data_IF_004640373834
#
_entry.id   IF_004640373834
#
_cell.length_a   1.000
_cell.length_b   1.000
_cell.length_c   1.000
_cell.angle_alpha   90.00
_cell.angle_beta   90.00
_cell.angle_gamma   90.00
#
_symmetry.space_group_name_H-M   'P 1'
#
loop_
_entity.id
_entity.type
_entity.pdbx_description
1 polymer ?
#
# COMPACT_ATOMS: atom_id res chain seq x y z
N UNK A 1 -6.30 25.63 -14.94
CA UNK A 1 -6.80 23.82 -15.32
C UNK A 1 -6.46 23.59 -14.01
N UNK A 2 -7.30 22.67 -13.11
CA UNK A 2 -7.73 22.06 -11.79
C UNK A 2 -6.66 20.95 -11.65
N UNK A 3 -5.67 20.80 -10.97
CA UNK A 3 -4.62 19.79 -10.80
C UNK A 3 -5.44 18.29 -10.15
N UNK A 4 -6.30 17.64 -10.92
CA UNK A 4 -7.05 16.51 -10.16
C UNK A 4 -6.14 15.82 -9.56
N UNK A 5 -6.33 15.40 -8.64
CA UNK A 5 -5.51 13.99 -7.83
C UNK A 5 -5.48 13.05 -8.71
N UNK A 6 -3.74 12.83 -8.89
CA UNK A 6 -4.33 11.57 -9.92
C UNK A 6 -3.88 9.99 -8.71
N UNK A 7 -4.37 8.72 -9.20
CA UNK A 7 -4.07 7.84 -8.25
C UNK A 7 -3.70 6.80 -9.21
N UNK A 8 -2.92 6.29 -9.05
CA UNK A 8 -1.97 5.07 -9.10
C UNK A 8 -2.45 3.70 -8.55
N UNK A 9 -3.18 2.91 -9.01
CA UNK A 9 -3.36 1.27 -8.23
C UNK A 9 -2.90 0.27 -8.41
N UNK A 10 -2.39 -0.72 -8.05
CA UNK A 10 -1.13 -1.57 -8.49
C UNK A 10 -1.06 -2.79 -7.60
N UNK A 11 -1.50 -3.52 -8.72
CA UNK A 11 -1.17 -5.05 -7.52
C UNK A 11 0.14 -5.56 -7.07
N UNK A 12 0.54 -5.86 -5.95
CA UNK A 12 1.63 -6.59 -5.79
C UNK A 12 2.23 -7.74 -6.23
N UNK A 13 1.19 -8.91 -6.23
CA UNK A 13 1.32 -10.07 -7.12
C UNK A 13 -0.06 -10.36 -7.55
N UNK A 14 0.10 -10.79 -8.83
CA UNK A 14 -0.88 -11.71 -10.01
C UNK A 14 -1.69 -12.16 -9.23
N UNK A 15 -2.82 -12.39 -9.48
CA UNK A 15 -3.49 -13.79 -8.43
C UNK A 15 -3.59 -14.46 -9.73
N UNK A 16 -3.88 -14.38 -11.36
CA UNK A 16 -4.16 -15.32 -12.01
C UNK A 16 -2.52 -16.34 -12.58
N UNK A 17 -1.93 -15.24 -12.61
CA UNK A 17 -0.32 -16.02 -12.93
C UNK A 17 0.87 -16.08 -11.84
N UNK A 18 0.43 -15.93 -11.02
CA UNK A 18 1.84 -15.62 -9.89
C UNK A 18 2.43 -14.43 -9.94
N UNK A 19 2.74 -13.42 -10.94
CA UNK A 19 3.71 -12.55 -11.42
C UNK A 19 4.32 -11.61 -10.13
N UNK A 20 5.02 -10.95 -9.83
CA UNK A 20 5.68 -10.18 -9.16
C UNK A 20 5.61 -8.85 -9.30
N UNK A 21 5.09 -8.03 -9.11
CA UNK A 21 5.10 -6.48 -9.88
C UNK A 21 6.76 -5.96 -8.85
N UNK A 22 7.60 -4.95 -10.08
CA UNK A 22 8.02 -3.76 -9.71
C UNK A 22 7.63 -3.06 -8.66
N UNK A 23 6.83 -2.92 -7.68
CA UNK A 23 5.82 -2.01 -6.71
C UNK A 23 6.89 -0.89 -6.49
N UNK A 24 8.23 -0.90 -5.96
CA UNK A 24 8.87 0.32 -5.64
C UNK A 24 9.03 1.53 -6.69
N UNK A 25 9.14 0.74 -8.26
CA UNK A 25 9.55 1.67 -8.79
C UNK A 25 8.20 2.33 -9.39
N UNK A 26 7.03 1.62 -9.14
CA UNK A 26 5.71 2.32 -9.76
C UNK A 26 5.24 3.35 -8.71
N UNK A 27 5.50 3.29 -7.42
CA UNK A 27 5.35 4.05 -6.20
C UNK A 27 6.06 5.19 -6.08
N UNK A 28 7.49 5.23 -7.02
CA UNK A 28 8.55 6.27 -7.68
C UNK A 28 7.98 6.85 -8.60
N UNK A 29 7.40 6.52 -9.58
CA UNK A 29 7.34 7.32 -10.77
C UNK A 29 5.67 7.78 -10.26
N UNK A 30 4.90 7.65 -9.53
CA UNK A 30 3.69 7.85 -9.19
C UNK A 30 3.62 9.10 -8.38
N UNK A 31 4.95 8.61 -7.63
CA UNK A 31 5.40 10.27 -6.40
C UNK A 31 5.63 11.46 -7.51
N UNK A 32 6.53 11.24 -8.38
CA UNK A 32 7.38 11.93 -9.69
C UNK A 32 5.97 13.02 -10.16
N UNK A 33 5.19 12.55 -10.11
CA UNK A 33 3.88 13.02 -10.88
C UNK A 33 3.07 13.67 -9.97
N UNK A 34 3.48 13.72 -8.58
CA UNK A 34 2.24 13.81 -7.43
C UNK A 34 0.83 13.23 -7.68
N UNK A 35 0.73 11.80 -7.83
CA UNK A 35 0.40 10.55 -7.69
C UNK A 35 -0.07 10.20 -6.22
N UNK A 36 -1.24 9.45 -6.03
CA UNK A 36 -1.31 9.13 -4.57
C UNK A 36 -1.15 7.44 -5.26
N UNK A 37 -0.90 6.90 -4.15
CA UNK A 37 -0.36 5.19 -4.84
C UNK A 37 -1.13 4.58 -4.04
N UNK A 38 -1.71 3.46 -4.74
CA UNK A 38 -2.32 2.59 -4.24
C UNK A 38 -2.08 1.23 -4.03
N UNK A 39 -1.24 0.22 -3.38
CA UNK A 39 -0.84 -0.99 -3.51
C UNK A 39 -1.52 -2.31 -3.25
N UNK A 40 -2.27 -3.19 -3.63
CA UNK A 40 -2.65 -4.28 -3.52
C UNK A 40 -2.02 -5.46 -2.64
N UNK A 41 -1.40 -5.76 -2.14
CA UNK A 41 -1.01 -6.97 -1.63
C UNK A 41 -1.37 -7.83 -0.75
N UNK A 42 -3.01 -8.52 -1.35
CA UNK A 42 -3.85 -9.60 -0.75
C UNK A 42 -2.94 -10.54 -1.48
N UNK A 43 -2.34 -11.02 -2.58
CA UNK A 43 -1.90 -12.23 -2.77
C UNK A 43 -0.32 -12.61 -2.77
N UNK A 44 0.22 -11.14 -2.28
CA UNK A 44 1.64 -10.87 -1.84
C UNK A 44 1.96 -11.71 -0.63
N UNK A 45 0.78 -11.23 0.57
CA UNK A 45 1.34 -11.22 1.92
C UNK A 45 1.21 -12.45 1.98
N UNK A 46 0.69 -13.74 1.52
CA UNK A 46 0.91 -15.14 2.20
C UNK A 46 2.02 -15.64 1.63
N UNK A 47 2.94 -14.87 0.76
CA UNK A 47 4.00 -15.48 0.40
C UNK A 47 5.66 -14.80 1.13
N UNK A 48 4.97 -13.83 1.25
CA UNK A 48 6.42 -12.92 1.66
C UNK A 48 6.40 -11.55 3.24
N UNK A 49 6.62 -11.11 4.06
CA UNK A 49 7.27 -10.00 4.62
C UNK A 49 7.19 -8.73 3.34
N UNK A 50 6.02 -7.65 3.79
CA UNK A 50 5.90 -6.73 3.46
C UNK A 50 6.98 -5.24 3.96
N UNK A 51 7.43 -4.83 3.61
CA UNK A 51 8.20 -3.27 4.20
C UNK A 51 7.24 -2.17 3.30
N UNK A 52 6.55 -1.62 4.31
CA UNK A 52 5.74 -0.69 3.84
C UNK A 52 6.35 0.77 3.87
N UNK A 53 7.68 0.76 4.78
CA UNK A 53 8.48 1.65 4.98
C UNK A 53 8.90 2.36 4.03
N UNK A 54 10.15 1.06 3.35
CA UNK A 54 10.37 0.95 2.22
C UNK A 54 9.68 1.12 0.81
N UNK A 55 8.86 0.37 1.07
CA UNK A 55 7.50 0.18 -0.12
C UNK A 55 7.30 1.89 -0.49
N UNK A 56 7.01 3.06 0.20
CA UNK A 56 6.84 4.03 0.42
C UNK A 56 5.22 4.36 -0.37
N UNK A 57 4.02 3.75 -0.12
CA UNK A 57 2.90 3.66 -0.97
C UNK A 57 2.13 4.44 0.68
N UNK A 58 1.48 5.22 -0.29
CA UNK A 58 0.08 5.82 0.48
C UNK A 58 -0.72 5.07 0.74
N UNK A 59 -1.12 3.97 0.33
CA UNK A 59 -2.46 2.76 0.63
C UNK A 59 -1.82 1.72 0.20
N UNK A 60 -1.72 0.96 1.41
CA UNK A 60 -1.50 -0.94 1.33
C UNK A 60 -2.52 -1.29 1.60
N UNK A 61 -3.64 -2.47 0.56
CA UNK A 61 -4.48 -2.84 0.31
C UNK A 61 -3.86 -4.93 1.20
N UNK A 62 -4.08 -5.24 2.35
CA UNK A 62 -3.94 -6.72 2.50
C UNK A 62 -5.02 -7.48 3.09
N UNK A 63 -5.65 -8.42 2.72
CA UNK A 63 -5.82 -9.67 3.30
C UNK A 63 -5.30 -10.72 4.02
N UNK A 64 -5.38 -11.22 4.93
CA UNK A 64 -4.96 -12.44 5.50
C UNK A 64 -6.03 -13.47 5.08
N UNK A 65 -5.40 -14.74 3.90
CA UNK A 65 -5.93 -15.61 2.82
C UNK A 65 -6.90 -16.33 4.29
N UNK A 66 -6.87 -15.84 4.95
CA UNK A 66 -7.84 -16.72 6.22
C UNK A 66 -8.89 -15.42 7.12
N UNK A 67 -8.79 -14.53 6.72
CA UNK A 67 -9.39 -13.88 7.46
C UNK A 67 -10.70 -12.88 6.42
N UNK A 68 -11.55 -13.43 6.75
CA UNK A 68 -13.01 -12.54 5.96
C UNK A 68 -12.99 -11.24 5.76
N UNK A 69 -12.12 -10.33 6.23
CA UNK A 69 -11.99 -9.23 6.55
C UNK A 69 -10.71 -8.06 5.35
N UNK A 70 -10.84 -7.88 4.96
CA UNK A 70 -10.23 -6.83 4.22
C UNK A 70 -9.34 -5.53 5.10
N UNK A 71 -8.22 -5.90 4.96
CA UNK A 71 -7.63 -4.86 5.66
C UNK A 71 -7.02 -3.78 5.08
N UNK A 72 -7.06 -2.87 4.97
CA UNK A 72 -6.63 -0.91 4.53
C UNK A 72 -5.76 -0.42 5.52
N UNK A 73 -4.55 -0.43 5.02
CA UNK A 73 -3.81 0.57 5.82
C UNK A 73 -3.16 1.77 5.46
N UNK A 74 -3.10 2.63 5.84
CA UNK A 74 -3.34 4.70 5.39
C UNK A 74 -1.48 4.84 5.97
N UNK A 75 -0.70 5.44 4.72
CA UNK A 75 0.64 5.37 4.90
C UNK A 75 0.83 7.21 4.82
N UNK A 76 0.61 7.94 5.52
CA UNK A 76 0.63 9.63 5.08
C UNK A 76 1.85 9.82 4.79
N UNK A 77 2.25 10.05 3.31
CA UNK A 77 3.49 10.67 2.63
C UNK A 77 3.64 11.81 2.80
N UNK A 78 4.57 12.25 2.75
CA UNK A 78 5.09 12.90 4.22
C UNK A 78 5.10 14.00 4.98
N UNK A 79 5.36 13.43 6.62
CA UNK A 79 5.16 14.34 7.37
C UNK A 79 6.58 13.84 8.72
N UNK A 80 7.61 14.74 7.97
CA UNK A 80 8.24 14.26 9.29
C UNK A 80 8.05 13.43 10.75
N UNK A 81 7.44 12.33 10.63
CA UNK A 81 7.16 11.69 12.06
C UNK A 81 7.95 10.36 12.50
N UNK A 82 8.73 10.22 13.01
CA UNK A 82 9.15 9.00 13.38
C UNK A 82 8.53 8.28 14.65
N UNK A 83 7.79 7.11 13.97
CA UNK A 83 7.48 6.21 14.40
C UNK A 83 8.19 5.54 15.15
N UNK A 84 8.68 4.89 16.55
CA UNK A 84 9.09 4.41 17.31
C UNK A 84 8.30 2.85 17.23
N UNK A 85 8.92 1.67 17.37
CA UNK A 85 8.37 0.21 17.24
C UNK A 85 6.90 0.59 18.28
N UNK A 86 5.76 0.88 17.42
CA UNK A 86 4.78 0.26 18.41
C UNK A 86 3.51 -0.33 17.14
N UNK A 87 3.85 -1.60 17.17
CA UNK A 87 2.21 -2.02 16.16
C UNK A 87 0.86 -2.26 16.94
N UNK A 88 0.55 -0.87 16.96
CA UNK A 88 -1.07 -0.30 17.32
C UNK A 88 -1.83 -0.54 16.01
N UNK A 89 -2.39 -1.69 16.02
CA UNK A 89 -3.81 -1.53 14.92
C UNK A 89 -4.45 -0.35 15.13
N UNK A 90 -4.72 0.53 13.89
CA UNK A 90 -5.58 1.77 14.32
C UNK A 90 -7.22 1.38 14.86
N UNK A 91 -7.84 2.06 15.50
CA UNK A 91 -9.05 1.39 15.61
C UNK A 91 -9.86 1.55 14.41
N UNK A 92 -10.83 0.79 13.84
CA UNK A 92 -11.57 0.88 12.91
C UNK A 92 -12.40 1.90 13.10
N UNK A 93 -12.08 3.02 12.04
CA UNK A 93 -12.97 4.01 12.10
C UNK A 93 -14.19 2.96 10.69
N UNK A 94 -15.48 2.93 11.59
CA UNK A 94 -16.41 2.46 10.64
C UNK A 94 -16.71 3.70 10.83
N UNK A 95 -17.27 3.93 9.43
CA UNK A 95 -18.48 5.24 9.12
C UNK A 95 -19.60 4.61 8.82
#
# INVERSE_FOLDING_TARGET
>A
MSRKPKVVAVNYASNGVGTINEVHKIVRMAHEVGAYTVVDAVHYAAHGPIDVRELDTDFLLCSAFRSEKMRIYFFPAPVSFRYSTAWRTPPLMSV
#
